data_IF_122902595526
#
_entry.id   IF_122902595526
#
_cell.length_a   1.000
_cell.length_b   1.000
_cell.length_c   1.000
_cell.angle_alpha   90.00
_cell.angle_beta   90.00
_cell.angle_gamma   90.00
#
_symmetry.space_group_name_H-M   'P 1'
#
loop_
_entity.id
_entity.type
_entity.pdbx_description
1 polymer ?
#
# COMPACT_ATOMS: atom_id res chain seq x y z
N UNK A 1 -29.76 -19.45 9.88
CA UNK A 1 -28.97 -19.87 9.65
C UNK A 1 -27.50 -19.06 9.27
N UNK A 2 -26.75 -20.21 9.77
CA UNK A 2 -25.33 -19.07 9.97
C UNK A 2 -25.09 -18.08 9.01
N UNK A 3 -24.89 -16.76 8.91
CA UNK A 3 -24.39 -16.19 7.63
C UNK A 3 -23.48 -15.78 7.25
N UNK A 4 -22.28 -16.11 6.43
CA UNK A 4 -20.93 -16.11 5.65
C UNK A 4 -21.14 -14.57 5.89
N UNK A 5 -20.58 -13.86 6.91
CA UNK A 5 -19.63 -12.25 7.08
C UNK A 5 -18.11 -12.62 7.05
N UNK A 6 -17.88 -11.43 6.08
CA UNK A 6 -16.33 -10.92 6.24
C UNK A 6 -15.87 -10.35 7.28
N UNK A 7 -15.07 -11.05 7.76
CA UNK A 7 -14.00 -10.66 8.96
C UNK A 7 -14.41 -12.14 10.15
N UNK A 8 -15.10 -12.98 9.77
CA UNK A 8 -15.91 -14.07 10.49
C UNK A 8 -15.48 -15.43 10.12
N UNK A 9 -15.44 -16.63 10.82
CA UNK A 9 -15.77 -17.67 10.78
C UNK A 9 -16.94 -18.45 10.45
N UNK A 10 -17.02 -19.41 9.27
CA UNK A 10 -18.11 -19.47 8.75
C UNK A 10 -18.10 -21.25 8.49
N UNK A 11 -18.91 -21.87 9.05
CA UNK A 11 -19.17 -23.18 9.12
C UNK A 11 -20.01 -23.65 7.58
N UNK A 12 -19.20 -24.40 7.34
CA UNK A 12 -19.83 -24.71 6.08
C UNK A 12 -21.28 -25.93 6.22
N UNK A 13 -22.28 -25.50 5.38
CA UNK A 13 -23.69 -25.56 5.54
C UNK A 13 -23.78 -26.96 4.74
N UNK A 14 -24.63 -27.99 4.59
CA UNK A 14 -24.95 -29.19 3.45
C UNK A 14 -25.61 -27.95 2.06
N UNK A 15 -24.80 -28.79 0.93
CA UNK A 15 -25.16 -27.65 -0.67
C UNK A 15 -24.29 -26.59 -0.50
N UNK A 16 -23.38 -25.86 0.52
CA UNK A 16 -22.57 -24.61 0.14
C UNK A 16 -21.46 -25.22 -1.22
N UNK A 17 -21.62 -23.98 -1.73
CA UNK A 17 -20.22 -23.75 -2.19
C UNK A 17 -19.39 -22.72 -1.97
N UNK A 18 -17.87 -22.92 -2.01
CA UNK A 18 -16.82 -21.38 -2.31
C UNK A 18 -17.79 -20.09 -2.93
N UNK A 19 -17.98 -20.35 -3.92
CA UNK A 19 -18.92 -19.27 -4.93
C UNK A 19 -20.25 -18.80 -4.08
N UNK A 20 -20.91 -19.60 -3.40
CA UNK A 20 -22.35 -19.34 -3.20
C UNK A 20 -21.80 -18.60 -1.84
N UNK A 21 -21.26 -19.13 -0.96
CA UNK A 21 -20.70 -18.64 0.73
C UNK A 21 -19.85 -17.00 0.00
N UNK A 22 -18.56 -16.91 -1.19
CA UNK A 22 -18.27 -15.67 -1.73
C UNK A 22 -19.47 -14.54 -1.90
N UNK A 23 -20.50 -15.13 -2.56
CA UNK A 23 -21.73 -14.24 -3.11
C UNK A 23 -22.51 -13.97 -1.81
N UNK A 24 -22.69 -14.71 -0.76
CA UNK A 24 -23.63 -14.15 0.25
C UNK A 24 -22.66 -13.37 1.37
N UNK A 25 -21.31 -13.54 1.57
CA UNK A 25 -20.46 -12.74 1.99
C UNK A 25 -20.04 -11.14 1.31
N UNK A 26 -20.03 -11.50 -0.35
CA UNK A 26 -19.21 -10.01 -0.48
C UNK A 26 -20.56 -9.73 -1.72
N UNK A 27 -21.41 -9.93 -1.93
CA UNK A 27 -21.98 -10.23 -2.95
C UNK A 27 -21.81 -10.15 -4.43
N UNK A 28 -20.79 -11.02 -4.62
CA UNK A 28 -19.68 -11.19 -5.89
C UNK A 28 -19.33 -12.79 -5.70
N UNK A 29 -20.10 -13.88 -6.41
CA UNK A 29 -19.16 -15.27 -6.15
C UNK A 29 -18.16 -15.35 -6.80
N UNK A 30 -17.20 -14.41 -7.74
CA UNK A 30 -16.61 -14.26 -8.11
C UNK A 30 -14.73 -14.44 -6.96
N UNK A 31 -15.58 -14.20 -5.66
CA UNK A 31 -14.71 -13.80 -5.02
C UNK A 31 -14.32 -14.95 -3.79
N UNK A 32 -14.94 -16.11 -4.41
CA UNK A 32 -14.16 -17.39 -3.98
C UNK A 32 -13.07 -17.77 -3.79
N UNK A 33 -12.14 -17.18 -4.58
CA UNK A 33 -10.59 -17.29 -4.48
C UNK A 33 -9.79 -16.94 -3.16
N UNK A 34 -10.90 -15.71 -3.27
CA UNK A 34 -10.12 -14.61 -1.63
C UNK A 34 -10.43 -15.81 -0.28
N UNK A 35 -11.92 -16.36 -0.23
CA UNK A 35 -12.08 -17.36 0.41
C UNK A 35 -10.93 -18.93 0.88
N UNK A 36 -11.04 -19.05 -0.39
CA UNK A 36 -10.09 -20.08 -0.83
C UNK A 36 -8.60 -19.91 -0.28
N UNK A 37 -7.90 -19.20 -0.75
CA UNK A 37 -6.39 -18.49 -0.41
C UNK A 37 -6.50 -18.20 0.93
N UNK A 38 -7.47 -18.04 1.80
CA UNK A 38 -7.24 -17.38 3.00
C UNK A 38 -7.32 -18.88 3.86
N UNK A 39 -8.23 -19.63 3.17
CA UNK A 39 -8.58 -21.10 4.13
C UNK A 39 -7.37 -22.45 3.52
N UNK A 40 -6.53 -21.69 2.62
CA UNK A 40 -5.71 -23.06 2.21
C UNK A 40 -6.10 -23.76 1.47
N UNK A 41 -7.32 -23.63 0.51
CA UNK A 41 -8.01 -24.84 -0.43
C UNK A 41 -7.43 -24.57 -1.34
N UNK A 42 -6.51 -26.07 -1.64
CA UNK A 42 -5.92 -26.27 -2.98
C UNK A 42 -7.20 -26.47 -4.14
N UNK A 43 -8.21 -27.32 -3.86
CA UNK A 43 -9.31 -27.71 -4.74
C UNK A 43 -10.36 -26.78 -4.05
N UNK A 44 -11.37 -25.99 -4.57
CA UNK A 44 -12.03 -25.41 -4.58
C UNK A 44 -13.37 -25.85 -4.54
N UNK A 45 -13.80 -27.53 -5.24
CA UNK A 45 -14.80 -27.83 -5.14
C UNK A 45 -14.97 -28.69 -3.95
N UNK A 46 -13.70 -29.45 -2.80
CA UNK A 46 -13.32 -29.83 -1.63
C UNK A 46 -14.06 -29.06 -0.56
N UNK A 47 -14.68 -28.75 -0.29
CA UNK A 47 -15.18 -27.92 0.85
C UNK A 47 -16.51 -29.29 1.46
N UNK A 48 -16.18 -29.15 3.03
CA UNK A 48 -16.78 -30.16 3.91
C UNK A 48 -18.18 -29.65 4.20
N UNK A 49 -19.19 -30.34 4.58
CA UNK A 49 -19.86 -30.03 5.43
C UNK A 49 -19.45 -30.19 7.02
N UNK A 50 -19.89 -28.57 7.52
CA UNK A 50 -19.04 -28.41 9.08
C UNK A 50 -17.70 -28.07 9.18
N UNK A 51 -17.18 -28.14 7.80
CA UNK A 51 -15.44 -27.32 7.59
C UNK A 51 -15.75 -25.73 8.30
N UNK A 52 -15.21 -25.34 9.12
CA UNK A 52 -15.23 -23.92 9.93
C UNK A 52 -13.63 -22.99 8.29
N UNK A 53 -14.83 -21.95 8.10
CA UNK A 53 -13.73 -21.31 6.71
C UNK A 53 -13.74 -20.14 7.48
N UNK A 54 -12.26 -19.65 7.77
CA UNK A 54 -12.46 -17.95 7.84
C UNK A 54 -12.97 -17.46 6.43
N UNK A 55 -13.97 -15.98 6.78
CA UNK A 55 -14.22 -15.67 5.33
C UNK A 55 -13.65 -14.24 6.04
N UNK A 56 -12.38 -13.92 4.54
CA UNK A 56 -11.68 -12.95 4.82
C UNK A 56 -12.40 -11.78 4.36
N UNK A 57 -12.18 -10.07 4.91
CA UNK A 57 -12.31 -8.71 4.76
C UNK A 57 -12.52 -8.60 3.60
N UNK A 58 -12.91 -8.54 2.35
CA UNK A 58 -12.54 -8.18 0.97
C UNK A 58 -11.51 -6.57 0.98
N UNK A 59 -11.15 -6.51 0.82
CA UNK A 59 -9.75 -5.26 0.91
C UNK A 59 -10.66 -4.33 0.24
N UNK A 60 -10.51 -2.82 0.75
CA UNK A 60 -10.67 -1.72 0.11
C UNK A 60 -10.39 -1.42 -1.35
N UNK A 61 -11.20 -0.85 -1.68
CA UNK A 61 -11.41 -0.57 -3.49
C UNK A 61 -10.46 0.01 -3.85
N UNK A 62 -9.41 0.81 -2.82
CA UNK A 62 -8.25 1.55 -3.33
C UNK A 62 -7.18 0.90 -2.08
N UNK A 63 -6.18 0.65 -2.26
CA UNK A 63 -5.12 0.01 -1.60
C UNK A 63 -4.65 0.85 -0.93
N UNK A 64 -5.08 0.50 0.85
CA UNK A 64 -4.35 1.41 1.75
C UNK A 64 -3.66 1.18 2.69
N UNK A 65 -2.51 1.65 3.34
CA UNK A 65 -1.39 1.44 3.92
C UNK A 65 -1.48 0.51 5.25
N UNK A 66 -1.49 -0.52 5.89
CA UNK A 66 -2.26 -1.06 7.04
C UNK A 66 -3.01 -2.11 6.42
N UNK A 67 -3.83 -2.34 5.38
CA UNK A 67 -4.45 -2.92 5.39
C UNK A 67 -4.45 -4.45 4.01
N UNK A 68 -5.18 -4.89 4.03
CA UNK A 68 -5.13 -6.10 2.63
C UNK A 68 -5.53 -5.09 1.60
N UNK A 69 -4.71 -5.63 0.18
CA UNK A 69 -5.72 -5.65 -0.98
C UNK A 69 -5.65 -6.54 -2.13
N UNK A 70 -6.95 -6.19 -2.57
CA UNK A 70 -7.20 -7.66 -3.68
C UNK A 70 -6.67 -7.13 -4.79
N UNK A 71 -5.92 -7.25 -5.57
CA UNK A 71 -5.33 -7.26 -6.68
C UNK A 71 -6.87 -7.34 -7.95
N UNK A 72 -6.69 -6.38 -8.56
CA UNK A 72 -8.00 -5.98 -9.55
C UNK A 72 -7.35 -6.50 -10.88
N UNK A 73 -8.23 -6.37 -12.08
CA UNK A 73 -7.25 -6.70 -13.19
C UNK A 73 -6.57 -4.96 -14.13
N UNK A 74 -5.41 -5.55 -14.18
CA UNK A 74 -5.02 -4.35 -14.77
C UNK A 74 -4.27 -3.41 -13.78
N UNK A 75 -4.09 -4.28 -12.42
CA UNK A 75 -2.69 -3.69 -11.33
C UNK A 75 -1.76 -4.06 -11.79
N UNK A 76 -0.54 -3.12 -11.35
CA UNK A 76 0.48 -4.00 -11.31
C UNK A 76 1.06 -2.83 -10.10
N UNK A 77 2.30 -3.92 -9.33
CA UNK A 77 2.72 -3.16 -7.89
C UNK A 77 2.99 -2.11 -7.93
N UNK A 78 3.77 -1.38 -8.82
CA UNK A 78 3.99 0.14 -8.61
C UNK A 78 2.40 0.81 -8.52
N UNK A 79 1.52 0.49 -9.72
CA UNK A 79 0.03 1.18 -9.75
C UNK A 79 -0.40 1.39 -8.35
N UNK A 80 -0.30 0.08 -7.65
CA UNK A 80 -0.64 -0.01 -6.27
C UNK A 80 -0.52 0.87 -5.19
N UNK A 81 1.10 0.75 -5.18
CA UNK A 81 2.44 1.26 -4.37
C UNK A 81 2.01 2.83 -4.61
N UNK A 82 1.62 3.65 -5.88
CA UNK A 82 1.57 5.19 -5.94
C UNK A 82 0.14 4.89 -5.62
N UNK A 83 -1.13 4.24 -5.78
CA UNK A 83 -1.82 4.54 -5.02
C UNK A 83 -1.82 4.63 -3.74
N UNK A 84 -1.30 3.45 -2.80
CA UNK A 84 -0.97 3.45 -1.76
C UNK A 84 -0.27 4.25 -0.66
N UNK A 85 0.33 5.00 -1.42
CA UNK A 85 1.44 5.55 -1.26
C UNK A 85 2.24 6.87 -1.51
N UNK A 86 1.33 7.38 -2.60
CA UNK A 86 1.82 8.43 -3.60
C UNK A 86 2.85 8.24 -4.23
N UNK A 87 3.81 6.94 -4.37
CA UNK A 87 4.94 7.03 -4.94
C UNK A 87 5.01 5.19 -5.54
N UNK A 88 4.61 4.72 -6.84
CA UNK A 88 5.25 4.08 -7.39
C UNK A 88 6.70 3.48 -7.52
N UNK A 89 7.27 4.27 -6.43
CA UNK A 89 9.04 3.47 -6.66
C UNK A 89 9.24 2.78 -4.99
N UNK A 90 7.21 2.37 -4.34
CA UNK A 90 7.38 2.15 -3.35
C UNK A 90 6.64 0.42 -3.33
N UNK A 91 6.59 -0.09 -4.69
CA UNK A 91 6.32 -1.62 -4.99
C UNK A 91 7.23 -2.61 -4.58
N UNK A 92 8.50 -2.01 -4.16
CA UNK A 92 9.21 -2.77 -3.49
C UNK A 92 8.54 -3.25 -1.77
N UNK A 93 8.37 -2.47 -1.11
CA UNK A 93 7.66 -2.75 -0.19
C UNK A 93 6.44 -3.41 0.07
N UNK A 94 5.22 -3.56 -0.73
CA UNK A 94 4.91 -4.30 -1.10
C UNK A 94 5.13 -6.01 -1.61
N UNK A 95 6.19 -5.95 -2.43
CA UNK A 95 6.80 -7.01 -2.78
C UNK A 95 7.20 -7.71 -2.01
N UNK A 96 8.48 -6.83 -0.85
CA UNK A 96 9.16 -7.80 -0.33
C UNK A 96 8.60 -8.11 1.31
N UNK A 97 7.39 -7.64 1.34
CA UNK A 97 6.61 -8.70 2.66
C UNK A 97 6.27 -9.99 2.58
N UNK A 98 6.85 -10.50 3.68
CA UNK A 98 7.11 -11.92 3.74
C UNK A 98 5.86 -12.95 3.58
N UNK A 99 4.32 -12.59 3.75
CA UNK A 99 2.86 -13.09 2.97
C UNK A 99 3.14 -12.25 1.45
N UNK A 100 3.57 -11.45 1.07
CA UNK A 100 3.18 -11.21 -0.58
C UNK A 100 4.03 -12.03 -1.21
N UNK A 101 5.62 -11.88 -1.13
CA UNK A 101 6.10 -13.14 -1.21
C UNK A 101 5.73 -14.26 -1.54
N UNK A 102 5.17 -14.87 -0.97
CA UNK A 102 4.62 -16.46 -1.02
C UNK A 102 3.56 -16.57 -1.76
N UNK A 103 2.55 -15.09 -2.06
CA UNK A 103 1.18 -15.51 -2.78
C UNK A 103 1.92 -15.20 -4.18
N UNK A 104 2.95 -13.56 -4.43
CA UNK A 104 3.61 -13.66 -5.53
C UNK A 104 4.65 -14.44 -6.31
N UNK A 105 4.96 -14.81 -5.46
CA UNK A 105 6.31 -16.03 -5.90
C UNK A 105 7.67 -15.31 -6.20
N UNK A 106 8.56 -15.70 -7.19
CA UNK A 106 9.82 -15.22 -7.37
C UNK A 106 9.57 -14.36 -8.42
N UNK A 107 8.94 -13.82 -9.28
CA UNK A 107 8.56 -12.63 -10.19
C UNK A 107 7.77 -11.47 -9.90
N UNK A 108 8.38 -10.44 -9.37
CA UNK A 108 7.13 -9.59 -8.77
C UNK A 108 6.30 -9.07 -9.89
N UNK A 109 6.49 -9.03 -11.39
CA UNK A 109 5.84 -8.89 -12.41
C UNK A 109 4.17 -9.96 -12.48
N UNK A 110 4.51 -10.73 -12.11
CA UNK A 110 3.69 -12.39 -11.79
C UNK A 110 2.18 -11.72 -10.66
N UNK A 111 1.35 -10.93 -10.69
CA UNK A 111 0.50 -11.09 -9.97
C UNK A 111 -0.89 -11.03 -10.70
N UNK A 112 -1.94 -11.31 -10.03
CA UNK A 112 -3.03 -12.09 -10.82
C UNK A 112 -4.19 -11.67 -9.90
N UNK A 113 -5.09 -11.33 -11.07
CA UNK A 113 -6.57 -10.82 -10.32
C UNK A 113 -7.33 -11.56 -9.13
N UNK A 114 -7.77 -10.91 -8.17
CA UNK A 114 -7.94 -11.95 -6.79
C UNK A 114 -7.46 -12.27 -5.79
N UNK A 115 -5.95 -11.80 -6.12
CA UNK A 115 -4.88 -12.23 -5.03
C UNK A 115 -4.94 -11.36 -4.38
N UNK A 116 -4.54 -11.42 -2.91
CA UNK A 116 -4.66 -10.98 -1.67
C UNK A 116 -3.14 -10.75 -0.80
N UNK A 117 -2.62 -9.35 -1.17
CA UNK A 117 -1.66 -8.62 -0.39
C UNK A 117 -2.14 -8.07 0.67
N UNK A 118 -0.92 -8.21 1.52
CA UNK A 118 -1.23 -7.56 2.83
C UNK A 118 -0.13 -5.57 1.79
N UNK A 119 -0.91 -4.18 2.33
CA UNK A 119 -0.24 -3.35 1.91
C UNK A 119 0.91 -2.74 3.21
N UNK A 120 1.96 -3.15 3.11
CA UNK A 120 2.58 -2.65 4.94
C UNK A 120 2.10 -1.02 4.86
N UNK A 121 2.02 -0.87 6.21
CA UNK A 121 1.60 0.69 6.62
C UNK A 121 3.24 0.90 6.27
N UNK A 122 3.30 2.39 6.08
CA UNK A 122 4.44 3.56 6.22
C UNK A 122 4.51 3.82 7.38
N UNK A 123 5.49 2.66 7.86
CA UNK A 123 6.52 3.19 9.22
C UNK A 123 7.21 4.43 8.87
N UNK A 124 6.20 5.27 9.30
CA UNK A 124 6.80 6.64 8.97
C UNK A 124 8.22 7.20 10.10
N UNK A 125 9.65 6.49 9.58
CA UNK A 125 10.26 6.72 10.01
C UNK A 125 10.44 8.12 10.09
N UNK A 126 10.21 9.26 11.17
CA UNK A 126 10.45 10.61 10.94
C UNK A 126 12.13 10.78 11.01
N UNK A 127 12.53 11.40 9.75
CA UNK A 127 13.82 11.86 9.22
C UNK A 127 13.96 13.12 10.07
N UNK A 128 14.89 13.40 10.25
CA UNK A 128 15.45 14.93 10.57
C UNK A 128 16.67 15.55 9.62
N UNK A 129 16.12 16.88 9.24
CA UNK A 129 17.26 17.16 8.74
C UNK A 129 17.25 18.80 9.10
N UNK A 130 18.78 19.53 8.96
CA UNK A 130 18.70 20.69 9.48
C UNK A 130 18.71 21.81 8.14
N UNK A 131 18.28 23.00 8.03
CA UNK A 131 18.08 23.71 6.89
C UNK A 131 19.67 24.34 6.72
N UNK A 132 20.53 24.01 5.92
CA UNK A 132 21.86 24.59 5.48
C UNK A 132 21.61 25.34 4.61
N UNK A 133 21.05 25.94 3.87
CA UNK A 133 20.83 26.83 3.09
C UNK A 133 21.04 28.36 3.30
N UNK A 134 21.86 29.49 2.74
CA UNK A 134 22.12 30.80 3.79
C UNK A 134 21.21 31.36 3.37
N UNK A 135 20.13 31.09 2.81
CA UNK A 135 18.69 31.81 2.33
C UNK A 135 17.49 30.94 2.78
N UNK A 136 17.69 30.41 3.49
CA UNK A 136 17.06 29.21 3.55
C UNK A 136 16.01 28.37 2.89
N UNK A 137 15.13 27.69 2.83
CA UNK A 137 14.23 27.06 2.41
C UNK A 137 12.90 27.30 2.14
N UNK A 138 12.55 26.43 0.91
CA UNK A 138 11.36 27.13 0.90
C UNK A 138 10.24 25.35 0.98
N UNK A 139 9.21 25.64 1.53
CA UNK A 139 8.19 24.15 1.59
C UNK A 139 6.83 24.62 0.01
N UNK A 140 7.13 23.55 -0.21
CA UNK A 140 6.14 23.75 -2.04
C UNK A 140 4.96 22.71 -1.34
N UNK A 141 4.43 23.03 -2.58
CA UNK A 141 2.74 21.76 -2.34
C UNK A 141 3.03 20.91 -2.91
N UNK A 142 3.98 21.02 -4.23
CA UNK A 142 4.51 19.82 -4.69
C UNK A 142 6.19 19.63 -5.17
N UNK A 143 7.27 18.21 -5.35
CA UNK A 143 8.36 18.45 -5.65
C UNK A 143 8.41 19.23 -6.48
N UNK A 144 8.38 20.30 -7.29
CA UNK A 144 8.78 20.87 -8.12
C UNK A 144 8.81 22.73 -7.27
N UNK A 145 9.53 23.53 -8.03
CA UNK A 145 10.21 24.83 -7.93
C UNK A 145 9.20 25.95 -8.06
N UNK A 146 8.15 25.43 -8.90
CA UNK A 146 6.94 26.10 -9.78
C UNK A 146 6.02 25.68 -8.85
N UNK A 147 5.49 25.06 -8.19
CA UNK A 147 4.40 24.91 -7.11
C UNK A 147 4.34 25.83 -6.43
N UNK A 148 3.06 26.04 -5.77
CA UNK A 148 3.37 26.96 -4.62
C UNK A 148 3.48 27.26 -3.60
N UNK A 149 4.51 28.15 -3.03
CA UNK A 149 5.19 28.09 -1.58
C UNK A 149 4.19 28.36 -0.28
N UNK A 150 4.04 27.07 0.37
CA UNK A 150 3.24 26.87 1.24
C UNK A 150 3.62 27.18 2.85
N UNK A 151 5.11 27.31 3.02
CA UNK A 151 5.94 27.69 4.22
C UNK A 151 7.42 28.24 3.71
N UNK A 152 8.56 28.96 4.48
CA UNK A 152 9.46 29.23 4.51
C UNK A 152 10.08 28.94 6.10
N UNK A 153 11.39 28.38 5.96
CA UNK A 153 12.15 27.93 6.88
C UNK A 153 13.59 28.92 7.09
N UNK A 154 13.96 29.22 8.04
CA UNK A 154 15.20 30.19 8.39
C UNK A 154 16.50 28.93 8.52
N UNK A 155 17.86 29.55 8.14
CA UNK A 155 19.03 28.66 8.14
C UNK A 155 18.60 28.16 10.03
N UNK A 156 19.11 26.86 10.05
CA UNK A 156 19.62 25.93 11.34
C UNK A 156 18.36 25.67 11.57
N UNK A 157 17.24 25.66 11.03
CA UNK A 157 15.61 24.88 11.02
C UNK A 157 15.85 23.77 10.78
N UNK A 158 15.30 22.84 11.97
CA UNK A 158 15.14 21.19 11.90
C UNK A 158 13.89 21.01 11.16
N UNK A 159 13.71 20.33 10.25
CA UNK A 159 12.71 19.74 9.24
C UNK A 159 12.28 18.37 9.70
N UNK A 160 11.37 17.77 9.32
CA UNK A 160 10.87 16.16 9.63
C UNK A 160 10.22 16.19 8.64
N UNK A 161 10.39 15.11 7.87
CA UNK A 161 9.81 14.10 6.97
C UNK A 161 10.02 12.86 7.18
N UNK A 162 9.00 12.23 6.07
CA UNK A 162 9.40 10.28 6.54
C UNK A 162 9.35 9.56 5.31
N UNK A 163 9.36 10.58 3.71
CA UNK A 163 10.25 10.15 2.76
C UNK A 163 10.91 11.12 1.76
N UNK A 164 11.57 10.37 0.83
CA UNK A 164 12.31 11.13 -0.06
C UNK A 164 11.17 10.85 -0.99
N UNK A 165 10.99 12.06 -1.64
CA UNK A 165 9.70 12.34 -3.21
C UNK A 165 11.72 12.23 -4.24
N UNK A 166 10.84 12.05 -5.43
CA UNK A 166 12.01 12.13 -6.05
C UNK A 166 10.67 12.83 -7.23
N UNK A 167 11.44 14.07 -7.93
CA UNK A 167 10.81 15.93 -7.82
C UNK A 167 11.54 15.92 -9.32
N UNK A 168 11.38 17.63 -9.27
CA UNK A 168 12.03 18.32 -10.19
C UNK A 168 13.77 18.34 -9.77
N UNK A 169 14.46 18.47 -10.67
CA UNK A 169 15.92 18.35 -10.70
C UNK A 169 16.27 19.73 -9.93
N UNK A 170 16.27 19.97 -8.88
CA UNK A 170 17.06 21.41 -8.72
C UNK A 170 18.77 21.13 -8.51
N UNK A 171 19.56 21.88 -8.83
CA UNK A 171 21.07 22.02 -9.06
C UNK A 171 21.68 20.63 -8.82
N UNK A 172 21.35 19.86 -9.98
CA UNK A 172 21.80 18.47 -10.09
C UNK A 172 21.27 17.37 -8.93
N UNK A 173 20.31 17.95 -8.06
CA UNK A 173 19.69 16.89 -7.01
C UNK A 173 18.05 16.81 -6.86
N UNK A 174 17.29 15.60 -7.66
CA UNK A 174 16.09 15.69 -7.59
C UNK A 174 15.50 15.19 -6.04
N UNK A 175 15.95 15.10 -5.44
CA UNK A 175 15.43 14.61 -3.86
C UNK A 175 14.49 15.91 -3.38
N UNK A 176 13.81 15.29 -2.63
CA UNK A 176 13.06 16.37 -2.28
C UNK A 176 12.32 15.59 -0.79
N UNK A 177 11.99 16.25 0.58
CA UNK A 177 11.44 15.78 1.50
C UNK A 177 10.57 15.96 1.66
N UNK A 178 9.06 14.71 2.09
CA UNK A 178 8.34 14.70 2.22
C UNK A 178 7.45 14.76 3.46
N UNK A 179 7.12 16.05 4.10
CA UNK A 179 6.50 16.23 5.40
C UNK A 179 5.55 15.60 5.74
N UNK A 180 5.07 14.89 6.70
CA UNK A 180 4.27 14.58 7.30
C UNK A 180 2.35 15.61 7.33
N UNK A 181 3.19 16.76 7.41
CA UNK A 181 2.31 18.20 6.69
C UNK A 181 1.65 18.09 5.46
N UNK A 182 2.26 17.64 4.45
CA UNK A 182 1.95 17.16 2.95
C UNK A 182 2.57 18.45 2.09
N UNK A 183 3.40 18.41 2.68
CA UNK A 183 4.52 19.95 2.02
C UNK A 183 5.78 19.05 1.57
N UNK A 184 6.75 19.95 0.29
CA UNK A 184 7.75 19.19 -0.11
C UNK A 184 8.85 20.84 0.20
N UNK A 185 10.12 19.62 0.59
CA UNK A 185 11.20 20.67 0.45
C UNK A 185 12.20 19.97 -0.35
N UNK A 186 12.92 21.00 -1.09
CA UNK A 186 14.63 20.59 -1.60
C UNK A 186 15.70 19.98 -0.72
N UNK A 187 16.24 18.53 -1.19
CA UNK A 187 16.71 18.01 0.18
C UNK A 187 18.34 18.79 -0.06
N UNK A 188 18.74 19.02 -1.15
CA UNK A 188 19.74 19.64 -1.37
C UNK A 188 20.20 20.84 -0.54
N UNK A 189 19.18 21.51 0.02
CA UNK A 189 19.61 23.02 0.49
C UNK A 189 19.69 22.22 2.41
N UNK A 190 19.64 21.22 2.60
CA UNK A 190 19.67 20.27 4.53
C UNK A 190 21.36 19.84 4.14
N UNK A 191 21.14 19.47 5.40
CA UNK A 191 22.42 18.82 5.86
C UNK A 191 22.34 17.37 5.54
N UNK A 192 21.06 16.54 5.34
CA UNK A 192 21.14 15.37 4.41
C UNK A 192 20.70 15.49 3.32
N UNK A 193 21.35 15.78 2.21
CA UNK A 193 20.81 16.17 0.70
C UNK A 193 20.04 14.71 0.13
N UNK A 194 20.76 13.66 0.64
CA UNK A 194 20.49 12.27 0.15
C UNK A 194 19.32 11.38 0.89
N UNK A 195 18.78 12.22 1.63
CA UNK A 195 17.94 11.90 2.64
C UNK A 195 18.04 10.56 3.60
#
# INVERSE_FOLDING_TARGET
MAQATPGSNYTVQQGDTLSGIAQQAYGDGNQWQVIANANHISDPNVIQTGQVLFIPVLSSASPTPGSNYTVQQGDTLSGIAQKAYGDGNQWQRIYNYPHNKQVIGPDPNHIHPGEVLYIPPITQTNKNCTVTSPIGLNARAAATSQSAKVNSFSPGTVLSFFEVAIGENVQGNPRWGHSSQGYYFWLGGTDHPNG
#
